data_IF_331699090638
#
_entry.id   IF_331699090638
#
_cell.length_a   1.000
_cell.length_b   1.000
_cell.length_c   1.000
_cell.angle_alpha   90.00
_cell.angle_beta   90.00
_cell.angle_gamma   90.00
#
_symmetry.space_group_name_H-M   'P 1'
#
loop_
_entity.id
_entity.type
_entity.pdbx_description
1 polymer ?
#
# COMPACT_ATOMS: atom_id res chain seq x y z
N UNK A 1 2.64 39.91 -3.68
CA UNK A 1 2.45 38.88 -5.14
C UNK A 1 1.89 37.54 -4.84
N UNK A 2 1.00 37.38 -5.25
CA UNK A 2 -0.02 36.43 -5.00
C UNK A 2 -0.71 35.31 -6.33
N UNK A 3 0.23 36.07 -7.60
CA UNK A 3 -0.55 35.00 -8.43
C UNK A 3 -0.43 33.62 -8.76
N UNK A 4 1.36 33.04 -8.00
CA UNK A 4 1.32 31.96 -7.82
C UNK A 4 -0.16 30.89 -7.76
N UNK A 5 0.13 31.72 -6.13
CA UNK A 5 -0.98 31.22 -4.98
C UNK A 5 -1.93 31.10 -5.83
N UNK A 6 -2.88 32.28 -6.46
CA UNK A 6 -4.32 32.35 -7.00
C UNK A 6 -4.62 30.89 -8.04
N UNK A 7 -3.38 31.20 -8.84
CA UNK A 7 -3.76 29.98 -9.83
C UNK A 7 -3.63 28.95 -9.45
N UNK A 8 -2.83 28.09 -8.50
CA UNK A 8 -3.24 26.75 -7.39
C UNK A 8 -4.19 26.73 -7.13
N UNK A 9 -5.37 27.76 -6.60
CA UNK A 9 -6.39 27.45 -5.87
C UNK A 9 -7.62 27.77 -7.15
N UNK A 10 -7.33 28.41 -7.90
CA UNK A 10 -8.13 28.46 -9.04
C UNK A 10 -7.94 27.05 -10.08
N UNK A 11 -7.20 26.26 -10.03
CA UNK A 11 -7.59 24.80 -10.44
C UNK A 11 -8.76 24.16 -9.93
N UNK A 12 -8.87 23.27 -10.93
CA UNK A 12 -10.41 22.58 -10.70
C UNK A 12 -10.43 21.55 -9.18
N UNK A 13 -9.39 21.28 -9.05
CA UNK A 13 -8.57 20.60 -7.96
C UNK A 13 -7.29 21.06 -6.60
N UNK A 14 -7.99 21.99 -5.99
CA UNK A 14 -6.51 22.66 -5.62
C UNK A 14 -5.93 21.59 -4.22
N UNK A 15 -6.46 20.67 -4.10
CA UNK A 15 -6.00 19.87 -2.94
C UNK A 15 -5.23 18.55 -3.44
N UNK A 16 -5.18 18.55 -4.59
CA UNK A 16 -4.53 17.24 -4.81
C UNK A 16 -3.12 17.19 -4.54
N UNK A 17 -2.48 18.40 -4.95
CA UNK A 17 -0.86 18.29 -4.54
C UNK A 17 -0.42 18.38 -3.01
N UNK A 18 -1.54 18.92 -2.83
CA UNK A 18 -0.99 18.66 -0.88
C UNK A 18 -1.39 17.00 -0.10
N UNK A 19 -2.40 16.64 -0.76
CA UNK A 19 -2.80 15.29 -0.56
C UNK A 19 -2.09 14.07 -0.89
N UNK A 20 -0.89 14.34 -2.21
CA UNK A 20 -0.38 13.84 -2.71
C UNK A 20 0.88 13.16 -1.50
N UNK A 21 1.87 13.93 -1.08
CA UNK A 21 2.79 13.72 0.25
C UNK A 21 2.39 12.56 1.28
N UNK A 22 0.80 12.96 1.67
CA UNK A 22 0.39 12.60 2.69
C UNK A 22 0.32 10.73 2.54
N UNK A 23 -0.64 10.86 1.16
CA UNK A 23 -1.04 9.54 0.61
C UNK A 23 0.03 8.75 0.29
N UNK A 24 1.20 9.10 -0.35
CA UNK A 24 2.35 8.77 -0.37
C UNK A 24 3.07 7.99 0.71
N UNK A 25 3.04 8.73 1.82
CA UNK A 25 3.56 8.33 3.46
C UNK A 25 2.81 7.12 3.28
N UNK A 26 1.44 7.02 3.04
CA UNK A 26 0.59 6.02 4.12
C UNK A 26 0.55 4.70 3.05
N UNK A 27 0.67 4.64 1.58
CA UNK A 27 0.73 3.80 1.46
C UNK A 27 2.31 2.93 1.02
N UNK A 28 3.50 3.86 1.31
CA UNK A 28 4.74 3.40 1.67
C UNK A 28 4.78 3.17 2.82
N UNK A 29 4.19 3.17 4.03
CA UNK A 29 4.08 2.75 5.68
C UNK A 29 3.03 1.27 5.13
N UNK A 30 2.08 1.46 5.07
CA UNK A 30 1.11 -0.05 4.26
C UNK A 30 1.92 -1.01 3.75
N UNK A 31 3.05 -0.78 2.41
CA UNK A 31 3.59 -1.48 1.82
C UNK A 31 4.70 -1.90 2.94
N UNK A 32 5.41 -1.32 3.57
CA UNK A 32 6.51 -1.74 5.00
C UNK A 32 6.13 -2.88 5.89
N UNK A 33 4.94 -2.41 6.19
CA UNK A 33 4.36 -3.02 7.41
C UNK A 33 4.04 -4.51 7.20
N UNK A 34 3.24 -4.56 6.01
CA UNK A 34 2.35 -5.72 5.71
C UNK A 34 3.79 -6.50 4.87
N UNK A 35 4.62 -6.32 4.14
CA UNK A 35 5.54 -6.43 3.96
C UNK A 35 5.32 -7.41 2.38
N UNK A 36 4.22 -7.08 1.53
CA UNK A 36 3.56 -7.43 0.71
C UNK A 36 4.44 -7.54 -0.58
N UNK A 37 5.21 -6.57 -0.59
CA UNK A 37 6.18 -6.42 -1.63
C UNK A 37 7.23 -7.10 -1.43
N UNK A 38 8.35 -7.61 -2.60
CA UNK A 38 9.40 -8.13 -2.91
C UNK A 38 10.48 -6.81 -2.25
N UNK A 39 11.78 -6.52 -1.31
CA UNK A 39 12.47 -5.68 -1.05
C UNK A 39 12.48 -4.79 -1.75
N UNK A 40 13.15 -5.37 -2.92
CA UNK A 40 13.73 -4.70 -4.40
C UNK A 40 12.31 -3.69 -5.05
N UNK A 41 11.54 -4.44 -5.17
CA UNK A 41 10.40 -4.07 -5.28
C UNK A 41 9.70 -2.48 -4.43
N UNK A 42 9.85 -2.73 -2.95
CA UNK A 42 9.36 -1.48 -2.34
C UNK A 42 10.70 -0.78 -2.27
N UNK A 43 11.72 -0.97 -2.49
CA UNK A 43 12.69 0.43 -2.52
C UNK A 43 12.89 0.82 -3.71
N UNK A 44 12.48 0.43 -5.04
CA UNK A 44 12.12 0.95 -6.50
C UNK A 44 10.98 2.40 -6.25
N UNK A 45 10.02 2.57 -5.34
CA UNK A 45 8.75 3.03 -4.97
C UNK A 45 8.92 4.18 -3.70
N UNK A 46 10.38 5.02 -4.59
CA UNK A 46 10.89 6.26 -3.93
C UNK A 46 9.99 7.61 -3.95
N UNK A 47 9.01 7.60 -4.85
CA UNK A 47 8.32 9.05 -4.79
C UNK A 47 6.28 8.55 -5.17
N UNK A 48 6.12 9.40 -4.97
CA UNK A 48 4.57 9.50 -5.90
C UNK A 48 4.80 9.15 -7.25
N UNK A 49 5.38 9.72 -7.97
CA UNK A 49 5.60 9.34 -9.28
C UNK A 49 6.03 7.20 -9.65
N UNK A 50 7.08 7.33 -9.17
CA UNK A 50 6.91 5.48 -9.32
C UNK A 50 6.21 4.78 -8.30
N UNK A 51 5.92 5.10 -7.18
CA UNK A 51 4.51 4.62 -6.88
C UNK A 51 3.57 4.56 -7.76
N UNK A 52 2.77 5.60 -8.53
CA UNK A 52 1.74 5.85 -9.70
C UNK A 52 2.27 5.05 -11.35
N UNK A 53 3.49 4.85 -11.41
CA UNK A 53 3.83 3.94 -12.38
C UNK A 53 3.80 2.41 -12.23
N UNK A 54 3.85 2.21 -10.54
CA UNK A 54 4.11 0.64 -10.22
C UNK A 54 2.75 -0.04 -10.19
N UNK A 55 3.15 -0.97 -11.28
CA UNK A 55 2.55 -2.44 -11.67
C UNK A 55 1.81 -2.89 -10.66
N UNK A 56 0.39 -2.87 -9.82
CA UNK A 56 -0.02 -3.82 -8.93
C UNK A 56 -0.41 -4.85 -9.43
N UNK A 57 -0.41 -5.55 -10.60
CA UNK A 57 -0.85 -6.54 -11.18
C UNK A 57 -0.14 -7.76 -11.68
N UNK A 58 1.02 -7.17 -11.20
CA UNK A 58 2.00 -8.31 -11.64
C UNK A 58 2.44 -8.76 -10.27
N UNK A 59 2.72 -10.32 -10.25
CA UNK A 59 2.32 -11.23 -9.44
C UNK A 59 3.61 -11.42 -9.71
N UNK A 60 4.86 -11.90 -9.96
CA UNK A 60 6.18 -11.21 -9.51
C UNK A 60 6.70 -10.21 -8.76
N UNK A 61 6.20 -9.36 -8.62
CA UNK A 61 6.78 -8.04 -7.88
C UNK A 61 6.38 -8.45 -5.84
N UNK A 62 5.48 -9.39 -5.74
CA UNK A 62 5.00 -9.85 -4.57
C UNK A 62 5.77 -10.60 -3.93
N UNK A 63 5.64 -10.79 -2.64
CA UNK A 63 6.12 -11.59 -1.31
C UNK A 63 5.34 -13.25 -1.83
N UNK A 64 6.16 -14.01 -1.25
CA UNK A 64 5.11 -15.15 -0.78
C UNK A 64 4.53 -15.11 0.25
N UNK A 65 3.27 -15.77 1.03
CA UNK A 65 2.31 -15.71 1.67
C UNK A 65 2.84 -15.98 3.02
N UNK A 66 3.65 -16.84 3.34
CA UNK A 66 4.47 -17.17 4.40
C UNK A 66 5.24 -15.89 5.32
N UNK A 67 5.72 -14.73 4.07
CA UNK A 67 6.86 -13.66 4.07
C UNK A 67 5.49 -12.39 4.94
N UNK A 68 4.97 -12.54 4.26
CA UNK A 68 3.47 -11.47 4.50
C UNK A 68 3.48 -11.27 6.36
N UNK A 69 3.45 -9.97 6.84
CA UNK A 69 3.00 -9.64 7.72
C UNK A 69 1.95 -9.34 8.21
N UNK A 70 1.16 -9.69 9.19
CA UNK A 70 -0.26 -9.32 9.80
C UNK A 70 -0.25 -8.02 10.85
N UNK A 71 1.07 -7.31 10.80
CA UNK A 71 1.26 -6.29 11.50
C UNK A 71 1.16 -6.85 13.00
N UNK A 72 2.25 -5.93 13.92
CA UNK A 72 3.17 -6.16 15.07
C UNK A 72 1.97 -6.97 15.95
N UNK A 73 0.85 -6.65 16.33
CA UNK A 73 -0.20 -7.47 17.12
C UNK A 73 -1.10 -8.36 16.76
N UNK A 74 -0.85 -8.81 15.05
CA UNK A 74 -1.23 -9.36 14.39
C UNK A 74 -0.43 -10.67 14.49
N UNK A 75 0.69 -10.12 14.22
CA UNK A 75 1.43 -11.36 14.45
C UNK A 75 1.95 -12.21 15.31
N UNK A 76 2.06 -10.96 16.64
CA UNK A 76 2.12 -11.60 18.28
C UNK A 76 0.85 -12.89 18.79
N UNK A 77 -0.36 -12.38 17.89
CA UNK A 77 -1.30 -12.93 18.50
C UNK A 77 -1.68 -14.04 17.40
N UNK A 78 -1.68 -14.39 16.56
CA UNK A 78 -1.14 -15.71 15.97
C UNK A 78 -0.20 -16.43 16.34
N UNK A 79 0.76 -15.78 16.46
CA UNK A 79 2.18 -16.80 17.30
C UNK A 79 1.54 -17.33 18.86
N UNK A 80 0.88 -16.93 19.38
CA UNK A 80 -0.07 -16.84 20.61
C UNK A 80 -1.15 -18.15 20.26
N UNK A 81 -1.86 -18.16 19.59
CA UNK A 81 -2.58 -19.17 18.97
C UNK A 81 -1.89 -20.27 18.52
N UNK A 82 -0.70 -20.02 17.52
CA UNK A 82 -0.35 -21.35 16.72
C UNK A 82 -0.09 -22.23 18.26
N UNK A 83 1.27 -21.90 19.39
CA UNK A 83 1.49 -22.20 20.38
C UNK A 83 0.51 -22.74 21.29
N UNK A 84 -1.02 -22.35 21.25
CA UNK A 84 -1.92 -23.24 22.00
C UNK A 84 -2.46 -24.45 21.13
N UNK A 85 -1.96 -24.59 20.04
CA UNK A 85 -2.73 -25.55 18.52
C UNK A 85 -3.98 -25.08 18.59
N UNK A 86 -4.87 -23.65 18.51
CA UNK A 86 -5.74 -23.30 18.28
C UNK A 86 -5.63 -22.73 16.82
N UNK A 87 -4.75 -22.41 15.70
CA UNK A 87 -4.71 -22.24 15.13
C UNK A 87 -3.56 -23.27 14.21
N UNK A 88 -3.39 -24.00 13.00
CA UNK A 88 -2.62 -24.29 12.00
C UNK A 88 -1.70 -23.89 11.45
N UNK A 89 -1.02 -24.29 10.99
CA UNK A 89 0.24 -23.46 9.73
C UNK A 89 -0.47 -23.28 9.00
N UNK A 90 -1.36 -24.17 8.19
CA UNK A 90 -2.31 -24.00 7.30
C UNK A 90 -3.39 -23.15 8.09
N UNK A 91 -4.05 -22.43 8.60
CA UNK A 91 -5.35 -21.64 8.70
C UNK A 91 -4.36 -19.92 8.84
N UNK A 92 -3.09 -20.06 9.58
CA UNK A 92 -2.19 -18.76 9.41
C UNK A 92 -1.30 -18.76 7.80
N UNK A 93 -1.27 -19.45 7.25
CA UNK A 93 -0.73 -19.22 5.60
C UNK A 93 -1.62 -18.42 4.82
N UNK A 94 -3.31 -18.72 5.10
CA UNK A 94 -4.49 -18.69 4.38
C UNK A 94 -4.51 -16.88 4.37
N UNK A 95 -5.13 -16.94 6.17
CA UNK A 95 -4.83 -15.48 6.79
C UNK A 95 -3.97 -14.35 5.97
N UNK A 96 -2.99 -14.64 6.09
CA UNK A 96 -1.70 -14.31 5.24
C UNK A 96 -1.75 -13.78 3.61
N UNK A 97 -2.29 -14.86 3.27
CA UNK A 97 -2.65 -14.90 0.88
C UNK A 97 -3.95 -13.96 1.65
N UNK A 98 -5.10 -14.19 2.37
CA UNK A 98 -6.41 -12.84 2.32
C UNK A 98 -5.97 -11.55 2.73
N UNK A 99 -4.81 -11.29 3.55
CA UNK A 99 -4.74 -10.16 4.03
C UNK A 99 -3.51 -9.61 3.19
N UNK A 100 -2.92 -10.38 2.33
CA UNK A 100 -2.30 -10.12 1.42
C UNK A 100 -2.74 -9.74 -0.22
N UNK A 101 -3.94 -10.20 -0.19
CA UNK A 101 -5.28 -10.17 -1.61
C UNK A 101 -6.04 -8.84 -1.03
N UNK A 102 -6.45 -9.01 0.37
CA UNK A 102 -6.75 -7.55 0.45
C UNK A 102 -5.73 -5.96 0.64
N UNK A 103 -5.14 -6.26 0.95
CA UNK A 103 -4.23 -5.09 0.51
C UNK A 103 -3.50 -4.67 -0.32
N UNK A 104 -3.51 -5.35 -1.56
CA UNK A 104 -3.72 -5.31 -2.91
C UNK A 104 -4.53 -4.72 -3.56
N UNK A 105 -5.84 -5.42 -3.16
CA UNK A 105 -7.20 -4.68 -4.00
C UNK A 105 -7.51 -3.01 -3.27
N UNK A 106 -6.75 -3.09 -1.91
CA UNK A 106 -7.23 -1.66 -1.25
C UNK A 106 -5.88 -0.73 -2.03
N UNK A 107 -5.08 -0.96 -2.53
CA UNK A 107 -4.36 -0.38 -3.14
C UNK A 107 -4.55 -0.08 -4.47
N UNK A 108 -4.73 -1.18 -5.72
CA UNK A 108 -5.80 -1.07 -6.61
C UNK A 108 -6.63 0.10 -6.76
N UNK A 109 -7.67 -0.05 -5.40
CA UNK A 109 -8.90 0.49 -5.62
C UNK A 109 -8.31 2.19 -5.29
N UNK A 110 -7.09 2.71 -4.68
CA UNK A 110 -6.61 3.92 -4.15
C UNK A 110 -5.88 4.04 -5.52
N UNK A 111 -4.59 3.22 -5.99
CA UNK A 111 -4.00 3.84 -6.92
C UNK A 111 -5.25 4.59 -8.38
N UNK A 112 -6.19 3.70 -8.59
CA UNK A 112 -7.48 3.36 -9.12
C UNK A 112 -8.32 5.20 -9.61
N UNK A 113 -8.33 5.38 -8.09
CA UNK A 113 -8.84 6.90 -7.83
C UNK A 113 -7.78 7.73 -7.76
N UNK A 114 -6.31 7.78 -7.54
CA UNK A 114 -5.69 8.55 -7.68
C UNK A 114 -4.73 8.91 -9.18
N UNK A 115 -4.93 7.96 -10.11
CA UNK A 115 -4.81 7.87 -11.10
C UNK A 115 -6.32 9.06 -12.24
N UNK A 116 -7.10 8.61 -11.46
CA UNK A 116 -8.37 9.49 -12.11
C UNK A 116 -7.85 11.11 -11.49
N UNK A 117 -7.14 10.97 -10.19
CA UNK A 117 -6.57 12.49 -9.77
C UNK A 117 -5.85 13.21 -10.76
N UNK A 118 -5.26 12.27 -11.01
CA UNK A 118 -3.66 13.19 -11.71
C UNK A 118 -3.83 13.15 -13.29
N UNK A 119 -4.84 12.23 -13.98
CA UNK A 119 -4.97 12.42 -15.39
C UNK A 119 -6.08 13.49 -15.76
N UNK A 120 -6.56 14.10 -14.63
CA UNK A 120 -7.45 15.51 -15.05
C UNK A 120 -6.83 16.34 -13.80
N UNK A 121 -5.67 16.83 -13.59
CA UNK A 121 -5.06 18.00 -13.77
C UNK A 121 -4.18 18.52 -14.53
#
# INVERSE_FOLDING_TARGET
>A
MLQPLLVLYQSYKPLVPFLAGGLFTLVKNMLEHFQVLKHDKYKSIDSMSSLCSFYFADVTNFNCADKVSIVFIGDELLKKKQAKKEASDKDVLDLKRDCQRFILRMLQTLMGKVSHFILYC
#
